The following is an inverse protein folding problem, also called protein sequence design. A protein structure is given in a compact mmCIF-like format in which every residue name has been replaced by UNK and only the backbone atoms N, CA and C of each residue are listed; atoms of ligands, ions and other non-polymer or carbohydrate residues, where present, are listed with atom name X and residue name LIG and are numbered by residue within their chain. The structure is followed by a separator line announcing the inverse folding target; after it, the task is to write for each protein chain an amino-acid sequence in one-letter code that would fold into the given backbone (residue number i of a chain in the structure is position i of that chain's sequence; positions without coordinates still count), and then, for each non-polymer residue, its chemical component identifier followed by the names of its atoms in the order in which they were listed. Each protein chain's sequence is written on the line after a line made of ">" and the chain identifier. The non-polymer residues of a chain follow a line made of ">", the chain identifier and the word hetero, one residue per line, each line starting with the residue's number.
data_IF_907215581853
#
_entry.id   IF_907215581853
#
_cell.length_a   1.000
_cell.length_b   1.000
_cell.length_c   1.000
_cell.angle_alpha   90.00
_cell.angle_beta   90.00
_cell.angle_gamma   90.00
#
_symmetry.space_group_name_H-M   'P 1'
#
loop_
_entity.id
_entity.type
_entity.pdbx_description
1 polymer ?
#
# COMPACT_ATOMS: atom_id res chain seq x y z
N UNK A 1 58.96 -23.27 -21.84
CA UNK A 1 59.04 -24.14 -20.44
C UNK A 1 58.15 -23.94 -19.95
N UNK A 2 57.00 -24.99 -19.33
CA UNK A 2 55.81 -25.14 -19.09
C UNK A 2 56.30 -25.93 -17.04
N UNK A 3 56.19 -24.92 -16.66
CA UNK A 3 56.61 -24.62 -15.01
C UNK A 3 56.00 -26.42 -14.36
N UNK A 4 56.25 -27.22 -13.69
CA UNK A 4 56.17 -28.31 -13.47
C UNK A 4 54.65 -27.94 -12.65
N UNK A 5 53.62 -29.18 -12.48
CA UNK A 5 52.22 -28.40 -12.07
C UNK A 5 52.56 -29.19 -10.30
N UNK A 6 52.95 -28.07 -9.35
CA UNK A 6 53.20 -28.62 -8.21
C UNK A 6 51.82 -27.89 -7.19
N UNK A 7 51.15 -28.77 -6.21
CA UNK A 7 50.18 -28.21 -5.28
C UNK A 7 50.77 -27.53 -4.48
N UNK A 8 49.87 -26.14 -4.49
CA UNK A 8 49.95 -25.32 -3.93
C UNK A 8 50.04 -24.42 -2.58
N UNK A 9 51.21 -24.55 -1.84
CA UNK A 9 51.44 -24.82 -0.66
C UNK A 9 51.79 -23.42 0.44
N UNK A 10 51.97 -23.13 1.24
CA UNK A 10 51.87 -22.09 2.11
C UNK A 10 53.37 -21.29 1.85
N UNK A 11 54.02 -21.66 1.63
CA UNK A 11 55.50 -21.65 1.17
C UNK A 11 55.65 -21.01 -0.40
N UNK A 12 54.65 -21.82 -0.97
CA UNK A 12 54.98 -21.28 -2.33
C UNK A 12 53.74 -19.93 -2.34
N UNK A 13 52.88 -19.49 -1.43
CA UNK A 13 52.64 -18.25 -1.18
C UNK A 13 53.31 -17.25 -0.75
N UNK A 14 53.63 -17.39 -0.28
CA UNK A 14 55.21 -16.69 0.31
C UNK A 14 56.17 -16.43 -0.84
N UNK A 15 56.45 -16.98 -1.39
CA UNK A 15 57.35 -16.89 -2.23
C UNK A 15 57.04 -16.16 -3.92
N UNK A 16 55.75 -15.89 -3.80
CA UNK A 16 55.12 -15.59 -4.78
C UNK A 16 55.59 -14.02 -5.90
N UNK A 17 56.10 -14.17 -6.46
CA UNK A 17 56.67 -12.67 -6.85
C UNK A 17 55.60 -12.00 -7.16
N UNK A 18 55.69 -10.84 -7.43
CA UNK A 18 54.83 -9.43 -7.63
C UNK A 18 54.37 -9.83 -9.40
N UNK A 19 53.00 -9.58 -9.76
CA UNK A 19 52.32 -9.61 -10.95
C UNK A 19 52.95 -11.25 -11.68
N UNK A 20 53.16 -12.39 -11.08
CA UNK A 20 53.05 -13.84 -11.34
C UNK A 20 51.39 -14.64 -10.82
N UNK A 21 51.32 -15.27 -11.14
CA UNK A 21 50.49 -16.57 -10.94
C UNK A 21 50.94 -17.93 -11.23
N UNK A 22 50.72 -18.71 -9.81
CA UNK A 22 50.67 -19.92 -9.91
C UNK A 22 49.68 -20.57 -9.93
N UNK A 23 49.69 -21.89 -10.45
CA UNK A 23 48.47 -22.68 -10.99
C UNK A 23 48.90 -23.61 -10.03
N UNK A 24 47.52 -24.42 -9.35
CA UNK A 24 47.52 -26.05 -8.67
C UNK A 24 47.24 -27.11 -9.70
N UNK A 25 47.95 -28.41 -9.48
CA UNK A 25 48.11 -29.16 -9.66
C UNK A 25 46.93 -30.16 -9.32
N UNK A 26 46.26 -29.74 -8.44
CA UNK A 26 45.30 -30.60 -7.67
C UNK A 26 43.68 -30.48 -8.74
N UNK A 27 43.36 -29.00 -8.45
CA UNK A 27 42.12 -28.42 -9.15
C UNK A 27 42.58 -27.83 -10.25
N UNK A 28 41.69 -28.05 -11.34
CA UNK A 28 42.07 -27.48 -12.87
C UNK A 28 41.01 -26.20 -12.60
N UNK A 29 42.09 -25.05 -13.38
CA UNK A 29 42.04 -23.74 -13.31
C UNK A 29 41.78 -23.41 -12.09
N UNK A 30 42.39 -23.55 -10.86
CA UNK A 30 42.93 -22.64 -9.49
C UNK A 30 44.22 -22.26 -9.46
N UNK A 31 44.70 -20.93 -8.99
CA UNK A 31 45.31 -20.62 -9.03
C UNK A 31 45.41 -19.66 -7.89
N UNK A 32 46.83 -19.00 -7.39
CA UNK A 32 46.93 -17.92 -6.44
C UNK A 32 48.05 -16.81 -7.24
N UNK A 33 47.57 -15.48 -7.28
CA UNK A 33 47.74 -14.60 -7.84
C UNK A 33 48.06 -13.47 -7.30
N UNK A 34 49.42 -13.06 -7.44
CA UNK A 34 50.09 -11.69 -6.53
C UNK A 34 50.02 -11.05 -7.76
N UNK A 35 49.08 -9.42 -7.50
CA UNK A 35 49.16 -8.40 -8.26
C UNK A 35 50.45 -7.73 -7.79
N UNK A 36 50.88 -6.05 -8.15
CA UNK A 36 51.60 -5.21 -7.75
C UNK A 36 52.09 -4.82 -6.17
N UNK A 37 50.73 -5.45 -5.41
CA UNK A 37 51.18 -5.52 -4.04
C UNK A 37 51.86 -6.57 -3.37
N UNK A 38 51.29 -6.27 -1.89
CA UNK A 38 52.01 -7.77 -1.02
C UNK A 38 50.68 -8.78 -1.03
N UNK A 39 49.47 -8.33 -1.59
CA UNK A 39 48.22 -9.03 -0.93
C UNK A 39 47.93 -10.19 -2.38
N UNK A 40 48.23 -11.76 -2.00
CA UNK A 40 48.18 -12.83 -2.96
C UNK A 40 46.43 -13.07 -2.60
N UNK A 41 45.74 -13.17 -3.69
CA UNK A 41 44.37 -13.81 -4.02
C UNK A 41 44.60 -14.46 -4.93
N UNK A 42 43.66 -16.08 -4.53
CA UNK A 42 42.63 -17.20 -4.94
C UNK A 42 42.27 -16.55 -5.96
N UNK A 43 42.46 -17.34 -7.43
CA UNK A 43 41.20 -17.40 -8.32
C UNK A 43 41.19 -18.86 -8.96
N UNK A 44 40.08 -18.96 -9.57
CA UNK A 44 39.73 -20.06 -10.21
C UNK A 44 38.79 -19.86 -11.52
N UNK A 45 39.58 -20.15 -12.62
CA UNK A 45 38.66 -20.02 -13.82
C UNK A 45 38.37 -21.54 -14.68
N UNK A 46 37.28 -21.66 -15.05
CA UNK A 46 36.45 -22.64 -15.49
C UNK A 46 35.63 -22.15 -16.40
N UNK A 47 35.09 -23.33 -17.44
CA UNK A 47 34.24 -22.98 -18.38
C UNK A 47 32.81 -23.54 -18.06
N UNK A 48 31.85 -22.79 -18.54
CA UNK A 48 30.38 -23.43 -18.86
C UNK A 48 30.03 -24.37 -19.69
N UNK A 49 28.98 -24.50 -19.70
CA UNK A 49 28.48 -25.11 -20.35
C UNK A 49 28.30 -24.82 -22.45
N UNK A 50 27.67 -23.59 -21.93
CA UNK A 50 28.26 -22.26 -23.22
C UNK A 50 29.69 -22.04 -23.97
N UNK A 51 30.49 -23.41 -23.32
CA UNK A 51 31.74 -22.74 -23.94
C UNK A 51 32.64 -21.76 -23.61
N UNK A 52 32.15 -20.82 -22.95
CA UNK A 52 32.71 -19.67 -22.29
C UNK A 52 33.29 -19.55 -20.82
N UNK A 53 34.63 -18.55 -20.92
CA UNK A 53 35.12 -19.16 -19.85
C UNK A 53 35.17 -17.98 -19.01
N UNK A 54 35.07 -18.15 -17.46
CA UNK A 54 34.37 -17.56 -16.80
C UNK A 54 35.79 -17.67 -15.57
N UNK A 55 36.00 -16.42 -14.75
CA UNK A 55 37.04 -16.29 -13.74
C UNK A 55 36.46 -15.77 -12.44
N UNK A 56 36.67 -16.22 -11.56
CA UNK A 56 35.65 -16.20 -10.23
C UNK A 56 37.57 -15.74 -9.56
N UNK A 57 37.46 -14.60 -8.03
CA UNK A 57 38.49 -14.24 -6.94
C UNK A 57 37.95 -15.05 -5.81
N UNK A 58 38.21 -16.01 -5.00
CA UNK A 58 38.16 -16.78 -4.12
C UNK A 58 37.67 -15.36 -3.32
N UNK A 59 38.95 -15.62 -2.95
CA UNK A 59 39.27 -14.13 -1.54
C UNK A 59 41.12 -14.16 -1.75
N UNK A 60 41.52 -13.32 -0.69
CA UNK A 60 42.27 -12.60 -0.02
C UNK A 60 43.33 -14.00 0.42
N UNK A 61 44.68 -14.33 0.67
CA UNK A 61 45.36 -15.03 1.64
C UNK A 61 45.08 -14.36 2.21
N UNK A 62 44.48 -14.99 3.73
CA UNK A 62 44.87 -14.76 5.37
C UNK A 62 43.25 -15.41 5.61
N UNK A 63 42.80 -15.39 7.42
CA UNK A 63 42.06 -15.92 7.60
C UNK A 63 40.69 -15.30 6.90
N UNK A 64 40.12 -16.06 6.47
CA UNK A 64 39.61 -17.91 6.23
C UNK A 64 39.84 -18.38 5.23
N UNK A 65 40.87 -17.61 4.20
CA UNK A 65 41.37 -18.39 3.09
C UNK A 65 43.53 -18.79 3.22
N UNK A 66 43.15 -19.79 3.30
CA UNK A 66 44.21 -20.79 3.40
C UNK A 66 44.36 -21.52 1.79
N UNK A 67 45.65 -22.01 1.40
CA UNK A 67 45.51 -22.96 -0.01
C UNK A 67 45.10 -24.10 0.30
N UNK A 68 44.54 -24.24 1.33
CA UNK A 68 43.80 -25.45 1.41
C UNK A 68 42.65 -24.99 1.56
N UNK A 69 41.76 -24.39 2.64
CA UNK A 69 40.53 -24.25 2.82
C UNK A 69 39.90 -23.04 0.82
N UNK A 70 40.84 -22.74 0.37
CA UNK A 70 40.19 -22.05 -1.11
C UNK A 70 40.47 -22.79 -2.28
N UNK A 71 41.15 -23.95 -1.76
CA UNK A 71 41.01 -25.14 -2.79
C UNK A 71 39.94 -25.93 -2.75
N UNK A 72 39.61 -26.22 -1.54
CA UNK A 72 38.53 -26.94 -0.66
C UNK A 72 37.29 -26.00 -1.46
N UNK A 73 36.85 -24.47 -1.62
CA UNK A 73 36.09 -23.67 -2.19
C UNK A 73 36.14 -23.77 -3.54
N UNK A 74 37.27 -23.99 -4.06
CA UNK A 74 37.73 -23.78 -5.49
C UNK A 74 36.82 -25.61 -6.19
N UNK A 75 36.76 -26.73 -5.49
CA UNK A 75 36.66 -27.31 -5.83
C UNK A 75 34.72 -27.85 -5.40
N UNK A 76 34.31 -26.90 -3.96
CA UNK A 76 33.18 -26.77 -4.26
C UNK A 76 32.12 -26.04 -5.44
N UNK A 77 32.62 -24.91 -6.11
CA UNK A 77 32.39 -23.92 -7.00
C UNK A 77 32.09 -24.96 -8.11
N UNK A 78 33.46 -25.55 -8.35
CA UNK A 78 33.76 -26.69 -9.96
C UNK A 78 32.34 -27.69 -9.29
N UNK A 79 32.57 -27.82 -8.58
CA UNK A 79 30.78 -29.44 -8.50
C UNK A 79 29.66 -28.06 -8.83
N UNK A 80 29.64 -26.98 -8.20
CA UNK A 80 28.24 -26.02 -8.51
C UNK A 80 27.82 -26.40 -9.60
N UNK A 81 28.96 -25.29 -10.98
CA UNK A 81 29.19 -25.62 -12.28
C UNK A 81 28.59 -26.44 -13.22
N UNK A 82 29.12 -27.94 -12.35
CA UNK A 82 29.08 -29.28 -13.10
C UNK A 82 27.75 -29.16 -12.93
N UNK A 83 26.69 -29.63 -11.45
CA UNK A 83 25.40 -29.62 -11.17
C UNK A 83 24.30 -29.15 -12.28
N UNK A 84 24.69 -27.37 -11.94
CA UNK A 84 23.46 -26.79 -12.02
C UNK A 84 23.49 -25.93 -13.79
N UNK A 85 25.08 -26.34 -14.67
CA UNK A 85 25.14 -25.94 -15.89
C UNK A 85 25.41 -24.52 -15.84
N UNK A 86 25.67 -23.60 -14.61
CA UNK A 86 25.68 -21.89 -14.60
C UNK A 86 26.93 -21.99 -14.14
N UNK A 87 27.68 -20.84 -14.54
CA UNK A 87 28.80 -20.02 -13.84
C UNK A 87 28.26 -19.39 -12.17
N UNK A 88 28.62 -19.99 -11.33
CA UNK A 88 28.47 -19.33 -9.86
C UNK A 88 28.65 -17.66 -9.93
N UNK A 89 28.90 -17.03 -10.72
CA UNK A 89 29.12 -15.46 -11.43
C UNK A 89 27.73 -15.40 -11.46
N UNK A 90 27.41 -16.26 -12.36
CA UNK A 90 26.04 -16.24 -12.70
C UNK A 90 25.04 -16.39 -11.47
N UNK A 91 25.32 -16.60 -10.10
CA UNK A 91 24.84 -16.33 -9.11
C UNK A 91 24.22 -15.15 -8.61
N UNK A 92 25.26 -14.17 -8.94
CA UNK A 92 24.94 -12.64 -9.18
C UNK A 92 24.20 -12.31 -10.18
N UNK A 93 23.48 -13.18 -11.24
CA UNK A 93 22.50 -12.54 -12.09
C UNK A 93 21.32 -11.98 -11.28
N UNK A 94 20.59 -10.83 -11.21
CA UNK A 94 19.73 -10.20 -11.19
C UNK A 94 19.49 -10.47 -9.80
N UNK A 95 19.82 -10.08 -8.31
CA UNK A 95 19.31 -9.57 -7.22
C UNK A 95 18.40 -8.55 -7.23
N UNK A 96 17.30 -9.38 -7.75
CA UNK A 96 16.37 -7.86 -7.58
C UNK A 96 15.88 -7.58 -6.13
N UNK A 97 16.03 -6.37 -6.72
CA UNK A 97 16.21 -5.59 -5.43
C UNK A 97 14.45 -5.06 -5.08
N UNK A 98 14.50 -4.73 -3.48
CA UNK A 98 12.73 -4.59 -3.18
C UNK A 98 12.21 -3.59 -4.10
N UNK A 99 13.03 -2.23 -4.43
CA UNK A 99 13.00 -1.11 -5.09
C UNK A 99 12.19 -1.64 -6.71
N UNK A 100 12.85 -2.81 -7.14
CA UNK A 100 12.42 -3.15 -8.58
C UNK A 100 11.54 -4.24 -8.63
N UNK A 101 11.51 -5.06 -7.47
CA UNK A 101 9.77 -5.60 -7.10
C UNK A 101 8.61 -4.24 -6.97
N UNK A 102 8.89 -3.84 -6.22
CA UNK A 102 7.77 -2.48 -6.08
C UNK A 102 7.33 -2.04 -7.45
N UNK A 103 8.40 -2.01 -7.92
CA UNK A 103 7.61 -0.92 -9.50
C UNK A 103 7.50 -1.90 -10.19
N UNK A 104 7.61 -3.57 -10.60
CA UNK A 104 6.62 -4.72 -11.06
C UNK A 104 5.31 -4.54 -10.30
N UNK A 105 5.52 -4.35 -9.21
CA UNK A 105 4.16 -5.10 -8.49
C UNK A 105 3.34 -3.87 -8.67
N UNK A 106 3.61 -2.39 -9.39
CA UNK A 106 2.24 -1.61 -9.37
C UNK A 106 1.99 -1.76 -10.68
N UNK A 107 2.99 -1.81 -11.35
CA UNK A 107 2.69 -1.99 -12.78
C UNK A 107 1.36 -3.60 -13.54
N UNK A 108 1.97 -4.22 -12.73
CA UNK A 108 1.00 -5.62 -12.47
C UNK A 108 -0.51 -5.47 -12.08
N UNK A 109 -0.23 -4.91 -10.70
CA UNK A 109 -1.45 -4.37 -9.75
C UNK A 109 -2.42 -3.68 -10.86
N UNK A 110 -2.23 -3.32 -11.82
CA UNK A 110 -3.40 -2.07 -12.60
C UNK A 110 -3.58 -2.80 -13.72
N UNK A 111 -3.29 -4.09 -13.98
CA UNK A 111 -3.31 -4.89 -15.34
C UNK A 111 -3.50 -6.34 -15.33
N UNK A 112 -2.42 -7.21 -14.60
CA UNK A 112 -2.07 -8.29 -14.54
C UNK A 112 -2.89 -9.20 -13.65
N UNK A 113 -3.20 -8.70 -12.48
CA UNK A 113 -4.14 -9.35 -11.17
C UNK A 113 -5.34 -9.62 -11.45
N UNK A 114 -5.68 -10.56 -11.06
CA UNK A 114 -7.29 -11.55 -11.23
C UNK A 114 -8.61 -9.84 -11.17
N UNK A 115 -7.88 -9.71 -10.27
CA UNK A 115 -8.79 -8.11 -9.68
C UNK A 115 -7.95 -7.28 -9.98
N UNK A 116 -7.83 -6.01 -10.85
CA UNK A 116 -6.90 -4.90 -11.17
C UNK A 116 -7.28 -3.83 -9.80
N UNK A 117 -6.34 -3.12 -9.66
CA UNK A 117 -6.74 -2.36 -8.49
C UNK A 117 -7.17 -1.22 -9.00
N UNK A 118 -8.38 -0.51 -8.14
CA UNK A 118 -8.32 1.01 -9.13
C UNK A 118 -6.81 1.84 -8.75
N UNK A 119 -7.68 2.71 -9.93
CA UNK A 119 -6.40 3.76 -9.83
C UNK A 119 -6.22 4.73 -8.37
N UNK A 120 -7.07 5.15 -7.58
CA UNK A 120 -7.00 5.70 -6.56
C UNK A 120 -6.02 4.59 -5.68
N UNK A 121 -6.39 3.15 -5.45
CA UNK A 121 -5.52 2.56 -4.63
C UNK A 121 -3.88 2.60 -5.42
N UNK A 122 -3.64 2.16 -6.67
CA UNK A 122 -2.55 2.28 -6.97
C UNK A 122 -1.62 3.89 -6.47
N UNK A 123 -2.36 4.90 -6.81
CA UNK A 123 -1.98 6.57 -6.44
C UNK A 123 -1.70 6.11 -4.78
N UNK A 124 -2.42 5.61 -3.90
CA UNK A 124 -1.99 5.19 -2.51
C UNK A 124 -0.59 4.36 -2.39
N UNK A 125 -1.11 3.29 -2.99
CA UNK A 125 0.23 2.34 -2.81
C UNK A 125 1.52 2.95 -3.25
N UNK A 126 1.44 3.56 -4.73
CA UNK A 126 2.35 4.29 -4.93
C UNK A 126 3.16 5.18 -4.40
N UNK A 127 2.18 6.27 -3.71
CA UNK A 127 2.77 6.98 -2.78
C UNK A 127 3.40 6.41 -1.40
N UNK A 128 2.92 5.26 -0.83
CA UNK A 128 3.73 4.65 -0.32
C UNK A 128 4.84 3.76 -0.61
N UNK A 129 4.84 3.20 -1.72
CA UNK A 129 6.21 2.29 -1.89
C UNK A 129 7.34 3.67 -1.99
N UNK A 130 7.34 5.11 -2.47
CA UNK A 130 7.73 5.88 -3.22
C UNK A 130 8.38 6.31 -1.47
N UNK A 131 7.43 7.01 -1.05
CA UNK A 131 8.23 7.73 0.36
C UNK A 131 8.48 6.49 1.68
N UNK A 132 8.21 5.70 1.42
CA UNK A 132 8.45 4.77 2.82
C UNK A 132 9.27 3.46 2.64
N UNK A 133 9.02 2.67 1.61
CA UNK A 133 9.32 1.28 1.13
C UNK A 133 10.92 0.94 0.46
N UNK A 134 10.39 2.18 -0.69
CA UNK A 134 11.87 2.76 -1.86
C UNK A 134 13.25 3.04 -0.45
N UNK A 135 12.65 3.83 0.21
CA UNK A 135 13.76 5.02 1.06
C UNK A 135 14.48 3.98 2.10
N UNK A 136 13.63 3.11 2.58
CA UNK A 136 14.12 2.25 3.94
C UNK A 136 14.72 0.77 3.37
N UNK A 137 14.29 0.23 2.71
CA UNK A 137 14.38 -1.01 1.95
C UNK A 137 14.53 -1.17 0.67
N UNK A 138 14.38 -0.62 0.15
CA UNK A 138 14.35 -0.22 -1.64
C UNK A 138 15.88 -1.35 -2.22
N UNK A 139 17.44 -0.62 -1.78
CA UNK A 139 18.45 -1.15 -2.17
C UNK A 139 18.36 -2.56 -1.62
N UNK A 140 17.88 -3.35 -0.93
CA UNK A 140 17.80 -4.82 -0.30
C UNK A 140 17.72 -5.61 -1.05
N UNK A 141 18.04 -6.67 -1.21
CA UNK A 141 17.82 -7.68 -2.33
C UNK A 141 16.44 -8.44 -1.43
N UNK A 142 15.83 -8.70 -2.38
CA UNK A 142 14.49 -9.35 -1.83
C UNK A 142 14.70 -10.76 -1.45
N UNK A 143 15.95 -11.63 -1.65
CA UNK A 143 15.87 -12.71 -1.41
C UNK A 143 16.61 -12.75 0.27
N UNK A 144 16.74 -11.12 0.49
CA UNK A 144 18.04 -11.08 1.87
C UNK A 144 17.17 -10.50 2.77
N UNK A 145 15.56 -10.03 2.45
CA UNK A 145 14.78 -9.40 3.12
C UNK A 145 14.25 -10.12 4.69
N UNK A 146 14.55 -10.18 6.17
CA UNK A 146 14.48 -11.19 6.96
C UNK A 146 12.91 -10.07 7.58
N UNK A 147 12.62 -11.05 8.41
CA UNK A 147 11.17 -10.42 9.66
C UNK A 147 12.05 -9.21 10.05
N UNK A 148 13.11 -9.06 11.25
CA UNK A 148 14.04 -8.03 11.50
C UNK A 148 13.73 -6.81 10.90
N UNK A 149 14.04 -7.27 9.47
CA UNK A 149 13.85 -6.04 8.60
C UNK A 149 12.90 -5.38 8.31
N UNK A 150 11.99 -6.23 8.81
CA UNK A 150 10.33 -5.55 8.23
C UNK A 150 9.81 -4.53 10.00
N UNK A 151 10.28 -5.42 11.06
CA UNK A 151 10.09 -4.84 12.05
C UNK A 151 10.71 -3.37 12.63
N UNK A 152 11.62 -3.43 12.19
CA UNK A 152 13.25 -2.17 12.06
C UNK A 152 12.37 -0.90 11.09
N UNK A 153 12.07 -1.60 10.14
CA UNK A 153 11.18 -0.73 8.79
C UNK A 153 9.91 0.17 9.81
N UNK A 154 9.04 -0.86 10.27
CA UNK A 154 7.61 -0.40 10.64
C UNK A 154 8.26 0.66 12.11
N UNK A 155 8.96 0.01 12.97
CA UNK A 155 9.52 1.32 14.10
C UNK A 155 10.20 2.33 13.54
N UNK A 156 10.77 2.39 12.15
CA UNK A 156 11.69 3.58 11.38
C UNK A 156 10.42 4.52 10.85
N UNK A 157 9.19 4.09 10.68
CA UNK A 157 8.36 4.65 10.06
C UNK A 157 7.51 5.47 11.31
N UNK A 158 7.38 4.81 12.24
CA UNK A 158 6.18 4.84 12.90
C UNK A 158 7.29 5.88 13.30
N UNK A 159 8.07 6.18 13.86
CA UNK A 159 8.91 7.05 14.74
C UNK A 159 8.81 8.23 13.50
N UNK A 160 9.06 8.47 12.18
CA UNK A 160 8.88 9.02 11.57
C UNK A 160 9.93 9.19 10.50
N UNK A 161 11.08 8.75 10.57
CA UNK A 161 12.24 8.76 9.82
C UNK A 161 11.81 8.74 8.16
N UNK A 162 11.29 8.75 7.65
CA UNK A 162 10.52 8.55 6.33
C UNK A 162 9.83 10.42 6.42
N UNK A 163 9.55 10.87 7.80
CA UNK A 163 8.84 12.25 7.62
C UNK A 163 9.77 13.23 6.68
N UNK A 164 9.09 14.10 6.15
CA UNK A 164 9.42 15.09 5.05
C UNK A 164 8.18 16.12 3.99
N UNK A 165 8.64 17.29 3.76
CA UNK A 165 7.49 18.11 3.06
C UNK A 165 8.21 18.06 1.57
N UNK A 166 7.78 17.51 0.75
CA UNK A 166 7.95 17.68 -0.55
C UNK A 166 7.30 18.79 -1.69
N UNK A 167 7.48 19.03 -2.40
CA UNK A 167 6.79 19.81 -3.71
C UNK A 167 6.29 18.58 -4.41
N UNK A 168 4.63 18.91 -4.52
CA UNK A 168 4.00 18.03 -5.53
C UNK A 168 3.77 18.46 -7.00
N UNK A 169 3.87 17.85 -8.05
CA UNK A 169 3.60 18.94 -9.28
C UNK A 169 2.83 19.89 -9.86
N UNK A 170 1.78 20.26 -8.65
CA UNK A 170 1.10 20.68 -8.39
C UNK A 170 1.15 22.56 -8.33
N UNK A 171 1.29 23.18 -8.91
CA UNK A 171 1.84 24.62 -8.65
C UNK A 171 0.98 25.09 -6.91
N UNK A 172 1.92 25.17 -6.13
CA UNK A 172 1.98 25.79 -4.73
C UNK A 172 1.43 24.08 -3.94
N UNK A 173 1.36 22.97 -4.80
CA UNK A 173 0.77 21.90 -3.98
C UNK A 173 2.17 21.04 -2.98
N UNK A 174 2.11 21.06 -1.37
CA UNK A 174 2.55 20.35 -0.67
C UNK A 174 2.43 19.16 -0.41
N UNK A 175 3.08 18.11 -0.47
CA UNK A 175 3.28 16.44 0.58
C UNK A 175 3.87 16.80 1.60
N UNK A 176 2.89 16.41 2.56
CA UNK A 176 3.48 16.25 3.83
C UNK A 176 3.37 15.06 4.09
N UNK A 177 4.69 13.91 4.09
CA UNK A 177 4.54 13.04 4.46
C UNK A 177 4.81 12.49 6.16
N UNK A 178 3.94 12.22 6.68
CA UNK A 178 4.02 11.63 7.96
C UNK A 178 4.34 10.52 8.17
N UNK A 179 4.95 10.37 9.61
CA UNK A 179 5.39 9.47 9.99
C UNK A 179 4.19 8.51 10.66
N UNK A 180 4.05 8.11 11.59
CA UNK A 180 3.35 7.36 12.77
C UNK A 180 2.98 5.69 12.55
N UNK A 181 2.66 5.06 13.74
CA UNK A 181 1.97 3.74 13.97
C UNK A 181 1.23 3.34 12.96
N UNK A 182 -0.31 4.01 12.75
CA UNK A 182 -0.96 3.97 11.12
C UNK A 182 -0.80 3.42 10.20
N UNK A 183 0.15 4.94 9.42
CA UNK A 183 0.76 4.57 8.69
C UNK A 183 1.91 3.23 8.42
N UNK A 184 3.07 3.25 9.45
CA UNK A 184 3.85 1.90 9.40
C UNK A 184 2.89 0.92 9.02
N UNK A 185 2.04 0.77 9.94
CA UNK A 185 1.22 -0.92 10.21
C UNK A 185 0.60 -1.08 8.70
N UNK A 186 -0.08 0.19 8.09
CA UNK A 186 -1.11 -0.01 6.64
C UNK A 186 0.24 -0.25 5.16
N UNK A 187 1.24 0.34 5.82
CA UNK A 187 2.68 0.28 4.91
C UNK A 187 2.92 -1.35 4.56
N UNK A 188 3.24 -1.75 6.06
CA UNK A 188 3.97 -3.27 6.14
C UNK A 188 2.52 -4.17 5.98
N UNK A 189 1.58 -3.69 5.99
CA UNK A 189 0.38 -5.06 5.29
C UNK A 189 0.51 -4.41 3.47
N UNK A 190 1.06 -3.51 2.85
CA UNK A 190 0.81 -3.41 1.19
C UNK A 190 2.57 -4.26 1.18
N UNK A 191 3.38 -3.85 2.24
CA UNK A 191 4.63 -4.82 1.70
C UNK A 191 4.14 -6.41 2.16
N UNK A 192 3.13 -6.87 2.51
CA UNK A 192 2.76 -8.15 2.83
C UNK A 192 2.25 -8.86 1.83
N UNK A 193 1.84 -7.93 1.03
CA UNK A 193 0.84 -8.00 -0.41
C UNK A 193 2.14 -7.84 -1.50
N UNK A 194 2.87 -7.37 -1.50
CA UNK A 194 4.34 -6.68 -2.46
C UNK A 194 5.14 -8.00 -2.47
N UNK A 195 5.14 -8.75 -0.88
CA UNK A 195 6.51 -9.98 -1.10
C UNK A 195 5.21 -11.10 -1.08
N UNK A 196 4.27 -11.46 -0.82
CA UNK A 196 3.27 -12.52 -1.41
C UNK A 196 3.05 -12.76 -2.96
N UNK A 197 3.52 -11.52 -3.66
CA UNK A 197 3.53 -11.19 -5.19
C UNK A 197 4.82 -12.01 -5.85
N UNK A 198 5.74 -11.58 -4.79
CA UNK A 198 7.39 -12.25 -4.67
C UNK A 198 7.43 -13.67 -4.40
N UNK A 199 6.82 -13.93 -3.72
CA UNK A 199 6.65 -15.37 -3.53
C UNK A 199 6.47 -16.27 -4.95
N UNK A 200 4.88 -15.97 -5.62
CA UNK A 200 4.30 -16.15 -6.43
C UNK A 200 5.22 -15.91 -8.03
N UNK A 201 5.87 -15.19 -7.95
CA UNK A 201 7.07 -14.89 -8.79
C UNK A 201 8.38 -15.83 -8.54
N UNK A 202 8.32 -17.02 -8.10
CA UNK A 202 9.13 -17.85 -7.50
C UNK A 202 10.76 -16.70 -6.94
N UNK A 203 10.63 -15.64 -6.95
CA UNK A 203 11.89 -14.79 -6.22
C UNK A 203 12.08 -14.96 -4.97
N UNK A 204 11.31 -15.79 -3.80
CA UNK A 204 11.35 -16.26 -2.44
C UNK A 204 10.62 -17.34 -2.47
N UNK A 205 10.91 -18.09 -0.97
CA UNK A 205 10.11 -19.09 -1.07
C UNK A 205 8.99 -18.70 -0.15
N UNK A 206 9.74 -17.81 0.74
CA UNK A 206 8.47 -17.08 2.30
C UNK A 206 7.57 -15.80 1.88
N UNK A 207 7.33 -15.31 2.86
CA UNK A 207 6.85 -14.27 2.68
C UNK A 207 7.85 -13.44 4.13
N UNK A 208 8.14 -12.67 4.08
CA UNK A 208 8.98 -11.86 5.41
C UNK A 208 7.76 -12.03 6.67
N UNK A 209 7.33 -10.83 6.17
CA UNK A 209 5.74 -10.00 6.96
C UNK A 209 5.13 -11.01 7.88
N UNK A 210 4.94 -12.44 7.25
CA UNK A 210 4.26 -13.04 8.07
C UNK A 210 5.02 -13.13 9.57
N UNK A 211 4.07 -12.93 10.42
CA UNK A 211 4.79 -12.90 12.06
C UNK A 211 4.71 -11.80 12.45
N UNK A 212 4.44 -10.89 11.76
CA UNK A 212 5.04 -9.30 12.18
C UNK A 212 4.18 -9.06 12.85
N UNK A 213 4.31 -8.79 13.92
CA UNK A 213 2.80 -7.80 15.24
C UNK A 213 2.59 -6.72 14.93
N UNK A 214 1.42 -6.13 14.47
CA UNK A 214 0.98 -4.83 13.90
C UNK A 214 0.51 -4.09 14.68
N UNK A 215 0.58 -2.76 14.95
CA UNK A 215 0.11 -1.87 16.34
C UNK A 215 -1.39 -2.38 16.02
N UNK A 216 -2.71 -2.93 16.81
CA UNK A 216 -4.29 -2.65 16.62
C UNK A 216 -4.30 -1.12 16.06
N UNK A 217 -4.97 -0.89 15.10
CA UNK A 217 -5.76 0.24 14.64
C UNK A 217 -6.70 0.97 15.92
N UNK A 218 -6.61 2.13 16.90
CA UNK A 218 -7.40 2.81 17.60
C UNK A 218 -8.68 2.46 16.63
N UNK A 219 -9.84 2.09 17.87
CA UNK A 219 -11.18 2.23 17.06
C UNK A 219 -11.67 3.56 17.70
N UNK A 220 -11.76 4.44 16.90
CA UNK A 220 -11.99 5.78 16.98
C UNK A 220 -14.15 5.54 17.15
N UNK A 221 -14.41 5.32 18.34
CA UNK A 221 -15.52 5.59 18.50
C UNK A 221 -16.65 6.71 18.93
N UNK A 222 -15.72 7.50 17.95
CA UNK A 222 -16.61 8.86 17.86
C UNK A 222 -18.07 9.14 17.17
N UNK A 223 -18.89 9.88 17.71
CA UNK A 223 -20.40 10.45 17.16
C UNK A 223 -20.45 11.71 18.06
N UNK A 224 -21.04 12.48 17.07
CA UNK A 224 -21.72 13.99 17.58
C UNK A 224 -22.98 13.63 18.98
N UNK A 225 -22.31 14.29 19.71
CA UNK A 225 -23.36 14.92 20.85
C UNK A 225 -24.27 16.14 20.49
N UNK A 226 -25.21 16.19 21.80
CA UNK A 226 -26.77 16.82 21.43
C UNK A 226 -25.58 18.44 20.88
N UNK A 227 -25.26 18.59 21.75
CA UNK A 227 -24.44 20.24 21.06
C UNK A 227 -23.63 20.37 20.69
N UNK A 228 -22.86 19.21 19.79
CA UNK A 228 -22.22 19.23 18.37
C UNK A 228 -23.10 19.63 17.59
N UNK A 229 -24.39 18.46 17.09
CA UNK A 229 -25.51 18.53 16.59
C UNK A 229 -26.19 20.34 16.21
N UNK A 230 -26.54 20.73 17.35
CA UNK A 230 -26.66 21.80 17.37
C UNK A 230 -26.09 23.31 16.89
N UNK A 231 -24.07 23.26 17.00
CA UNK A 231 -23.25 23.38 16.69
C UNK A 231 -23.19 23.59 15.01
N UNK A 232 -23.44 22.38 14.37
CA UNK A 232 -23.73 21.62 12.92
C UNK A 232 -24.86 22.43 12.45
N UNK A 233 -25.98 23.08 13.26
CA UNK A 233 -27.04 23.36 12.68
C UNK A 233 -26.86 24.77 12.08
N UNK A 234 -26.25 25.66 13.74
CA UNK A 234 -26.17 26.77 12.99
C UNK A 234 -25.08 26.58 12.52
N UNK A 235 -24.19 26.50 12.22
CA UNK A 235 -23.20 26.40 11.09
C UNK A 235 -23.65 25.78 9.41
N UNK A 236 -24.90 25.19 9.56
CA UNK A 236 -25.57 25.38 7.98
C UNK A 236 -26.38 26.10 7.53
N UNK A 237 -27.24 26.79 8.94
CA UNK A 237 -27.96 27.89 8.38
C UNK A 237 -27.20 29.43 7.92
N UNK A 238 -25.71 29.56 7.64
CA UNK A 238 -24.81 29.92 7.02
C UNK A 238 -25.31 30.33 5.74
N UNK A 239 -25.11 31.82 5.16
CA UNK A 239 -25.57 32.18 3.88
C UNK A 239 -24.05 32.80 2.77
N UNK A 240 -23.44 32.69 4.05
CA UNK A 240 -21.43 32.93 3.15
C UNK A 240 -20.85 32.22 2.59
N UNK A 241 -21.24 31.07 2.55
CA UNK A 241 -20.83 29.36 1.87
C UNK A 241 -21.33 29.02 0.84
N UNK A 242 -20.31 28.31 -0.14
CA UNK A 242 -21.33 28.10 -1.43
C UNK A 242 -22.32 26.61 -1.25
N UNK A 243 -23.55 27.44 -1.83
CA UNK A 243 -24.55 26.15 -1.43
C UNK A 243 -24.77 25.34 -1.56
N UNK A 244 -24.40 24.64 -2.84
CA UNK A 244 -24.07 23.38 -3.20
C UNK A 244 -23.21 21.97 -1.93
N UNK A 245 -22.40 23.26 -1.69
CA UNK A 245 -21.64 22.42 -0.44
C UNK A 245 -22.49 22.66 0.82
N UNK A 246 -23.01 23.15 1.63
CA UNK A 246 -24.25 22.95 2.28
C UNK A 246 -24.82 22.19 2.34
N UNK A 247 -25.53 21.87 1.08
CA UNK A 247 -26.56 21.05 0.67
C UNK A 247 -25.65 19.44 0.47
N UNK A 248 -24.45 19.61 0.32
CA UNK A 248 -23.80 18.40 0.17
C UNK A 248 -23.72 17.88 1.51
N UNK A 249 -23.14 18.56 2.73
CA UNK A 249 -23.25 18.56 4.01
C UNK A 249 -24.36 18.21 5.14
N UNK A 250 -25.48 19.16 4.65
CA UNK A 250 -26.38 18.49 5.11
C UNK A 250 -27.14 16.57 4.42
N UNK A 251 -26.88 16.72 3.46
CA UNK A 251 -27.06 15.27 2.89
C UNK A 251 -26.15 14.67 3.44
N UNK A 252 -24.85 14.88 3.77
CA UNK A 252 -24.55 13.65 4.08
C UNK A 252 -24.49 13.34 5.90
N UNK A 253 -25.45 14.36 6.57
CA UNK A 253 -25.57 14.39 7.85
C UNK A 253 -26.51 13.92 8.24
N UNK A 254 -27.46 14.03 7.28
CA UNK A 254 -29.20 13.13 7.11
C UNK A 254 -28.42 11.86 6.52
N UNK A 255 -27.94 11.10 5.78
CA UNK A 255 -27.88 9.69 5.00
C UNK A 255 -26.83 9.23 5.32
N UNK A 256 -25.89 9.62 6.06
CA UNK A 256 -24.60 8.73 6.54
C UNK A 256 -23.64 8.07 5.49
N UNK A 257 -23.96 8.66 4.41
CA UNK A 257 -23.16 8.29 2.97
C UNK A 257 -21.78 8.61 2.90
N UNK A 258 -20.92 7.92 2.38
CA UNK A 258 -19.52 8.57 2.18
C UNK A 258 -19.31 9.19 1.63
N UNK A 259 -18.57 10.54 2.36
CA UNK A 259 -17.88 11.57 1.43
C UNK A 259 -17.42 11.57 -0.03
N UNK A 260 -16.93 10.53 -0.32
CA UNK A 260 -16.86 10.46 -1.96
C UNK A 260 -17.99 9.75 -2.90
N UNK A 261 -18.94 9.08 -2.14
CA UNK A 261 -19.76 8.90 -3.05
C UNK A 261 -21.03 10.05 -2.98
N UNK A 262 -21.60 11.15 -2.32
CA UNK A 262 -21.84 11.75 -2.26
C UNK A 262 -21.27 13.27 -3.14
N UNK A 263 -20.13 13.37 -3.33
CA UNK A 263 -19.35 14.24 -4.05
C UNK A 263 -19.32 14.10 -5.42
N UNK A 264 -19.64 12.87 -5.80
CA UNK A 264 -19.72 12.16 -7.43
C UNK A 264 -20.95 11.78 -7.74
N UNK A 265 -22.21 12.02 -6.71
CA UNK A 265 -23.38 11.35 -7.25
C UNK A 265 -23.95 12.31 -8.32
N UNK A 266 -24.39 11.66 -9.25
CA UNK A 266 -25.33 12.24 -10.19
C UNK A 266 -26.76 12.08 -10.36
N UNK A 267 -26.61 12.78 -11.21
CA UNK A 267 -28.58 12.80 -11.21
C UNK A 267 -29.01 11.71 -12.21
N UNK A 268 -28.02 11.12 -12.94
CA UNK A 268 -28.82 10.13 -13.64
C UNK A 268 -28.81 8.75 -12.64
N UNK A 269 -28.06 8.79 -11.48
CA UNK A 269 -27.88 7.76 -10.63
C UNK A 269 -29.41 8.49 -9.28
N UNK A 270 -29.87 9.63 -9.39
CA UNK A 270 -30.89 9.55 -8.52
C UNK A 270 -32.43 9.39 -9.09
N UNK A 271 -33.35 8.22 -8.23
CA UNK A 271 -34.65 8.53 -8.51
C UNK A 271 -35.23 9.25 -7.50
N UNK A 272 -35.72 10.69 -7.52
CA UNK A 272 -36.58 11.05 -6.58
C UNK A 272 -37.63 10.75 -6.06
N UNK A 273 -38.85 10.36 -7.30
CA UNK A 273 -39.91 9.64 -7.07
C UNK A 273 -39.82 8.63 -6.42
N UNK A 274 -39.16 7.83 -6.65
CA UNK A 274 -38.93 6.67 -5.63
C UNK A 274 -38.19 6.32 -4.03
N UNK A 275 -37.42 7.71 -3.86
CA UNK A 275 -36.69 8.35 -3.18
C UNK A 275 -35.53 7.15 -2.73
N UNK A 276 -34.63 7.52 -4.18
CA UNK A 276 -33.48 6.08 -4.04
C UNK A 276 -32.45 6.68 -4.89
N UNK A 277 -31.04 5.83 -4.79
CA UNK A 277 -29.88 6.27 -5.59
C UNK A 277 -28.80 5.24 -5.77
N UNK A 278 -29.08 5.04 -7.32
CA UNK A 278 -28.25 3.68 -7.49
C UNK A 278 -27.03 3.55 -7.76
N UNK A 279 -25.64 3.63 -7.12
CA UNK A 279 -24.46 3.99 -7.43
C UNK A 279 -23.61 2.95 -8.21
N UNK A 280 -23.68 2.79 -9.28
CA UNK A 280 -22.74 1.82 -9.98
C UNK A 280 -21.35 1.73 -10.14
N UNK A 281 -20.41 2.41 -9.41
CA UNK A 281 -19.07 1.96 -9.12
C UNK A 281 -18.68 1.76 -7.59
N UNK A 282 -19.38 0.87 -6.85
CA UNK A 282 -18.81 0.43 -5.79
C UNK A 282 -18.10 -1.13 -6.12
N UNK A 283 -16.92 -1.18 -5.69
CA UNK A 283 -16.34 -2.40 -5.55
C UNK A 283 -16.64 -3.83 -6.34
N UNK A 284 -18.32 -3.68 -5.84
CA UNK A 284 -19.32 -4.94 -5.43
C UNK A 284 -20.51 -5.32 -6.66
N UNK A 285 -20.81 -4.52 -7.18
CA UNK A 285 -21.69 -4.51 -7.93
C UNK A 285 -23.00 -3.28 -7.60
N UNK A 286 -23.72 -3.23 -7.98
CA UNK A 286 -25.04 -1.86 -7.81
C UNK A 286 -25.36 -1.94 -6.65
N UNK A 287 -25.52 -0.79 -5.74
CA UNK A 287 -25.91 -0.63 -4.18
C UNK A 287 -26.74 0.48 -4.77
N UNK A 288 -27.85 -0.04 -4.21
CA UNK A 288 -29.52 0.99 -4.22
C UNK A 288 -29.26 1.52 -2.43
N UNK A 289 -29.39 2.87 -2.87
CA UNK A 289 -29.54 3.38 -1.21
C UNK A 289 -31.30 4.34 -1.28
N UNK A 290 -31.68 4.23 0.36
CA UNK A 290 -32.95 4.73 0.36
C UNK A 290 -32.26 6.44 0.64
N UNK A 291 -33.25 7.13 0.20
CA UNK A 291 -33.28 8.46 0.86
C UNK A 291 -34.26 9.20 1.40
N UNK A 292 -34.39 9.61 2.50
CA UNK A 292 -35.15 10.17 3.24
C UNK A 292 -35.99 11.28 2.65
N UNK A 293 -37.03 11.78 2.88
CA UNK A 293 -37.49 13.42 2.31
C UNK A 293 -37.19 14.22 2.78
N UNK A 294 -36.72 14.53 3.77
CA UNK A 294 -35.44 15.61 4.07
C UNK A 294 -34.30 15.58 3.28
N UNK A 295 -33.56 14.41 3.12
CA UNK A 295 -32.37 14.61 2.46
C UNK A 295 -32.58 15.06 0.65
N UNK A 296 -34.05 14.18 0.00
CA UNK A 296 -34.42 14.65 -1.17
C UNK A 296 -34.89 16.37 -1.18
N UNK A 297 -35.00 16.71 -0.53
CA UNK A 297 -34.92 18.41 -0.21
C UNK A 297 -33.71 19.19 -0.27
N UNK A 298 -33.00 18.54 0.39
CA UNK A 298 -31.41 18.91 0.25
C UNK A 298 -30.68 18.94 -1.14
N UNK A 299 -31.31 17.71 -2.08
CA UNK A 299 -31.02 17.64 -3.43
C UNK A 299 -31.90 18.75 -4.57
N UNK A 300 -33.28 19.18 -3.96
CA UNK A 300 -34.04 20.39 -5.04
C UNK A 300 -34.27 19.43 -5.98
N UNK A 301 -35.14 20.27 -6.83
CA UNK A 301 -35.45 19.62 -7.82
C UNK A 301 -34.71 18.53 -9.09
N UNK A 302 -35.33 17.72 -9.24
CA UNK A 302 -34.27 17.02 -10.38
C UNK A 302 -33.53 17.51 -11.83
N UNK A 303 -32.16 16.91 -11.81
CA UNK A 303 -32.40 17.63 -13.32
C UNK A 303 -32.00 16.50 -14.39
N UNK A 304 -31.95 16.02 -15.46
CA UNK A 304 -31.99 15.27 -16.35
C UNK A 304 -30.25 14.63 -16.35
N UNK A 305 -29.39 16.05 -15.82
CA UNK A 305 -27.92 15.01 -15.95
C UNK A 305 -27.03 15.76 -15.49
N UNK A 306 -25.94 14.85 -14.96
CA UNK A 306 -24.91 16.25 -14.27
C UNK A 306 -24.69 15.83 -12.62
N UNK A 307 -23.61 16.20 -12.45
CA UNK A 307 -23.31 16.32 -10.95
C UNK A 307 -24.24 16.86 -10.05
N UNK A 308 -24.76 16.41 -8.95
CA UNK A 308 -26.11 16.91 -7.83
C UNK A 308 -25.38 18.03 -7.42
N UNK A 309 -24.07 18.00 -6.56
CA UNK A 309 -23.96 18.91 -6.23
C UNK A 309 -22.71 19.31 -6.72
N UNK A 310 -23.31 20.88 -7.30
CA UNK A 310 -22.09 21.64 -8.15
C UNK A 310 -20.74 21.91 -7.53
N UNK A 311 -19.43 21.64 -8.23
CA UNK A 311 -18.41 22.22 -7.41
C UNK A 311 -18.49 23.83 -8.06
N UNK A 312 -17.68 24.66 -7.21
CA UNK A 312 -17.20 25.59 -7.32
C UNK A 312 -16.47 26.10 -8.29
N UNK A 313 -15.35 25.27 -8.36
CA UNK A 313 -14.52 25.30 -9.11
C UNK A 313 -13.64 23.26 -9.99
N UNK A 314 -13.44 23.44 -10.62
CA UNK A 314 -12.94 21.66 -11.11
C UNK A 314 -14.36 20.86 -11.10
N UNK A 315 -13.54 19.59 -11.52
CA UNK A 315 -14.60 18.35 -11.92
C UNK A 315 -15.24 18.13 -10.41
N UNK A 316 -14.20 18.09 -9.07
CA UNK A 316 -15.37 17.30 -8.21
C UNK A 316 -15.47 18.51 -7.15
N UNK A 317 -16.16 18.21 -6.32
CA UNK A 317 -16.74 19.50 -4.87
C UNK A 317 -15.58 18.82 -3.84
N UNK A 318 -14.95 20.23 -3.43
CA UNK A 318 -13.82 20.40 -2.70
C UNK A 318 -14.37 20.56 -1.14
N UNK A 319 -15.24 19.36 -0.87
CA UNK A 319 -16.33 19.44 0.02
C UNK A 319 -15.40 19.52 1.53
N UNK A 320 -14.13 19.13 1.89
CA UNK A 320 -12.95 18.82 2.96
C UNK A 320 -12.88 20.31 3.14
N UNK A 321 -12.28 21.31 2.08
CA UNK A 321 -12.01 22.52 2.34
C UNK A 321 -13.66 23.44 2.37
N UNK A 322 -14.45 22.92 2.34
CA UNK A 322 -15.56 23.70 2.75
C UNK A 322 -16.06 23.18 3.98
N UNK A 323 -15.47 22.15 4.70
CA UNK A 323 -16.51 21.37 6.28
C UNK A 323 -15.26 21.91 6.80
N UNK A 324 -13.95 22.43 6.50
CA UNK A 324 -12.74 23.17 7.70
C UNK A 324 -13.23 24.85 7.55
N UNK A 325 -14.14 25.06 6.70
CA UNK A 325 -14.66 26.59 7.36
C UNK A 325 -15.94 26.71 7.71
N UNK A 326 -16.71 25.82 8.38
CA UNK A 326 -17.27 25.52 9.60
C UNK A 326 -16.73 26.11 10.82
N UNK A 327 -15.43 25.30 11.26
CA UNK A 327 -15.18 25.48 12.28
C UNK A 327 -15.95 24.76 13.18
N UNK A 328 -16.15 24.04 13.48
CA UNK A 328 -16.75 23.22 13.92
C UNK A 328 -16.01 22.61 15.49
N UNK A 329 -16.22 22.47 16.51
CA UNK A 329 -15.96 21.53 17.29
C UNK A 329 -14.63 20.29 17.12
N UNK A 330 -13.11 20.61 17.80
CA UNK A 330 -12.27 19.79 17.33
C UNK A 330 -12.07 18.21 17.47
N UNK A 331 -12.25 17.63 16.67
CA UNK A 331 -12.53 16.25 16.33
C UNK A 331 -13.54 15.63 15.55
N UNK A 332 -14.65 16.21 14.99
CA UNK A 332 -15.92 16.12 14.13
C UNK A 332 -14.97 16.44 12.77
N UNK A 333 -15.14 15.41 11.86
CA UNK A 333 -14.97 15.49 10.58
C UNK A 333 -16.23 14.47 10.14
N UNK A 334 -16.35 14.84 8.67
CA UNK A 334 -17.18 14.46 7.57
C UNK A 334 -17.37 12.91 7.75
N UNK A 335 -16.33 12.13 8.29
CA UNK A 335 -16.16 10.44 8.98
C UNK A 335 -17.11 10.38 10.08
N UNK A 336 -17.26 11.30 11.11
CA UNK A 336 -18.23 11.23 12.42
C UNK A 336 -19.44 11.62 12.07
N UNK A 337 -20.20 12.29 10.69
CA UNK A 337 -21.25 11.94 10.74
C UNK A 337 -22.09 10.59 10.19
N UNK A 338 -21.30 10.44 9.73
CA UNK A 338 -21.52 8.98 8.86
C UNK A 338 -21.56 7.86 10.54
N UNK A 339 -20.65 8.05 11.29
CA UNK A 339 -21.06 7.14 12.77
C UNK A 339 -21.76 7.71 13.45
N UNK A 340 -22.41 9.04 13.12
CA UNK A 340 -23.23 9.39 14.18
C UNK A 340 -24.52 9.02 13.60
N UNK A 341 -25.15 9.40 12.16
CA UNK A 341 -25.90 8.63 11.51
C UNK A 341 -26.07 7.02 12.05
N UNK A 342 -25.09 6.23 12.13
CA UNK A 342 -25.55 4.57 12.45
C UNK A 342 -26.07 4.48 13.58
N UNK A 343 -24.97 5.70 14.60
CA UNK A 343 -25.43 5.56 16.23
C UNK A 343 -26.53 5.94 16.36
N UNK A 344 -27.40 6.93 15.82
CA UNK A 344 -28.57 7.41 16.28
C UNK A 344 -29.55 6.07 15.35
N UNK A 345 -29.42 5.47 14.04
CA UNK A 345 -29.87 4.37 13.35
C UNK A 345 -29.89 3.57 14.91
N UNK A 346 -28.73 2.98 15.43
CA UNK A 346 -29.19 1.95 16.54
C UNK A 346 -29.64 2.53 17.80
N UNK A 347 -29.93 3.90 17.94
CA UNK A 347 -30.41 4.11 19.11
C UNK A 347 -32.06 4.37 19.00
N UNK A 348 -32.74 4.21 17.58
CA UNK A 348 -33.54 4.03 17.21
C UNK A 348 -34.52 2.79 17.29
N UNK A 349 -33.56 1.36 17.64
CA UNK A 349 -34.07 0.26 17.67
C UNK A 349 -33.61 -0.56 16.32
N UNK A 350 -32.86 0.85 15.25
CA UNK A 350 -32.84 -0.39 13.77
C UNK A 350 -31.26 -1.48 14.05
N UNK A 351 -31.56 -2.71 13.06
CA UNK A 351 -30.64 -3.87 13.22
C UNK A 351 -29.54 -3.56 12.84
N UNK A 352 -28.37 -4.34 13.04
CA UNK A 352 -27.03 -4.15 11.83
C UNK A 352 -27.38 -4.54 10.49
N UNK A 353 -27.75 -5.04 10.10
CA UNK A 353 -28.19 -5.59 9.15
C UNK A 353 -28.92 -4.37 8.25
N UNK A 354 -30.04 -3.73 8.78
CA UNK A 354 -31.15 -2.39 8.28
C UNK A 354 -29.64 -1.28 7.93
N UNK A 355 -29.63 -1.31 9.44
CA UNK A 355 -28.38 0.07 8.98
C UNK A 355 -27.21 -0.04 8.34
N UNK A 356 -26.91 -1.33 7.54
CA UNK A 356 -25.55 -1.66 6.73
C UNK A 356 -26.53 -1.53 5.28
N UNK A 357 -27.46 -1.66 5.59
CA UNK A 357 -27.89 -1.24 4.01
C UNK A 357 -28.35 0.19 3.58
N UNK A 358 -29.10 1.12 4.37
CA UNK A 358 -29.20 2.68 4.91
C UNK A 358 -27.94 3.16 4.37
N UNK A 359 -26.75 2.20 4.56
CA UNK A 359 -25.29 2.89 4.71
C UNK A 359 -24.88 2.49 3.37
N UNK A 360 -24.99 1.57 2.94
CA UNK A 360 -25.00 1.02 1.60
C UNK A 360 -23.51 0.07 1.94
N UNK A 361 -23.61 -0.93 2.55
CA UNK A 361 -22.37 -1.70 3.04
C UNK A 361 -23.13 -2.93 2.23
N UNK A 362 -21.67 -3.93 2.08
CA UNK A 362 -22.02 -5.08 1.29
C UNK A 362 -22.19 -5.84 1.97
N UNK A 363 -23.13 -6.72 2.44
CA UNK A 363 -23.99 -7.99 3.21
C UNK A 363 -22.67 -9.06 3.18
N UNK A 364 -22.55 -9.53 4.10
CA UNK A 364 -21.79 -10.77 3.82
C UNK A 364 -22.35 -11.97 3.89
N UNK A 365 -24.15 -12.17 3.90
CA UNK A 365 -24.35 -13.21 4.26
C UNK A 365 -25.02 -13.66 2.88
N UNK A 366 -25.80 -14.67 2.76
CA UNK A 366 -26.92 -15.39 2.11
C UNK A 366 -28.31 -14.78 1.96
N UNK A 367 -28.40 -14.33 2.68
CA UNK A 367 -29.91 -13.59 2.99
C UNK A 367 -29.93 -11.86 2.43
N UNK A 368 -28.58 -11.75 1.98
CA UNK A 368 -28.55 -10.07 1.35
C UNK A 368 -29.01 -10.22 -0.22
N UNK A 369 -29.45 -11.32 -0.31
CA UNK A 369 -30.23 -11.15 -2.03
C UNK A 369 -31.52 -10.99 -1.84
N UNK A 370 -32.22 -10.71 -0.29
CA UNK A 370 -33.86 -10.31 -0.90
C UNK A 370 -33.59 -8.67 -0.40
N UNK A 371 -32.82 -7.76 -0.18
CA UNK A 371 -32.65 -6.50 -0.11
C UNK A 371 -32.47 -5.51 -1.49
N UNK A 372 -32.40 -6.08 -1.86
CA UNK A 372 -31.86 -5.86 -3.69
C UNK A 372 -33.49 -4.30 -4.37
N UNK A 373 -34.10 -3.94 -3.40
CA UNK A 373 -34.79 -2.82 -3.52
C UNK A 373 -35.10 -2.33 -2.52
N UNK A 374 -34.77 -0.86 -2.61
CA UNK A 374 -35.03 0.21 -1.54
C UNK A 374 -36.97 0.03 -0.88
N UNK A 375 -36.91 -1.29 0.16
CA UNK A 375 -38.54 -1.33 0.25
C UNK A 375 -38.56 0.16 1.15
N UNK A 376 -39.77 -0.20 0.98
CA UNK A 376 -40.44 1.32 1.82
C UNK A 376 -40.17 1.07 3.46
N UNK A 377 -39.88 0.23 3.81
CA UNK A 377 -39.19 0.03 5.34
C UNK A 377 -38.32 0.50 5.36
N UNK A 378 -37.21 -0.18 4.33
CA UNK A 378 -35.76 1.33 4.10
C UNK A 378 -36.22 2.54 4.28
N UNK A 379 -37.15 2.97 3.34
CA UNK A 379 -37.28 4.43 3.24
C UNK A 379 -38.04 4.96 4.59
N UNK A 380 -38.49 4.13 5.17
CA UNK A 380 -39.19 5.12 6.63
C UNK A 380 -38.39 4.53 7.39
N UNK A 381 -37.19 3.59 7.66
CA UNK A 381 -36.19 3.88 8.61
C UNK A 381 -35.30 5.22 8.03
N UNK A 382 -35.06 5.32 6.59
CA UNK A 382 -33.80 6.72 6.56
C UNK A 382 -34.42 7.94 6.86
N UNK A 383 -36.40 8.07 6.52
CA UNK A 383 -36.85 9.17 7.22
C UNK A 383 -37.29 9.35 8.65
N UNK A 384 -37.14 8.20 9.58
CA UNK A 384 -37.44 8.30 11.27
C UNK A 384 -35.64 8.85 11.27
N UNK A 385 -34.87 8.33 11.02
CA UNK A 385 -33.08 8.61 11.27
C UNK A 385 -33.05 10.24 11.02
N UNK A 386 -33.65 10.26 9.41
CA UNK A 386 -33.47 11.87 8.97
C UNK A 386 -33.94 13.09 10.22
N UNK A 387 -35.45 12.77 10.50
CA UNK A 387 -36.58 13.06 11.44
C UNK A 387 -35.82 13.57 13.10
N UNK A 388 -35.38 12.36 13.26
CA UNK A 388 -34.03 13.03 14.15
C UNK A 388 -32.84 13.69 14.42
N UNK A 389 -32.32 13.57 13.40
CA UNK A 389 -31.21 14.39 12.66
C UNK A 389 -31.79 15.94 12.58
N UNK A 390 -32.89 15.99 11.73
CA UNK A 390 -33.39 16.98 11.98
C UNK A 390 -33.33 17.66 13.47
N UNK A 391 -34.45 17.31 14.17
CA UNK A 391 -34.49 17.60 15.31
C UNK A 391 -33.04 17.81 16.15
N UNK A 392 -32.10 17.44 16.14
CA UNK A 392 -30.56 17.25 17.28
C UNK A 392 -30.20 18.76 16.28
N UNK A 393 -30.21 18.70 15.42
CA UNK A 393 -29.73 19.97 14.53
C UNK A 393 -30.37 21.34 15.03
N UNK A 394 -31.57 21.46 15.32
CA UNK A 394 -32.71 22.56 16.07
C UNK A 394 -31.94 23.26 17.35
N UNK A 395 -31.64 24.42 17.51
CA UNK A 395 -30.96 24.97 18.54
C UNK A 395 -32.12 25.16 19.47
#
# INVERSE_FOLDING_TARGET
>A
MAQPKKRIGIRDITALPPNSVIWDSTVTGFGARRQRGESVSYILFFRTKDGRQHKITIGRHGAPWTPDTARAEAQRLLGEVVVKGKSPTAARLSVQTVAELCDQYLKDAGSTMRRPKKASTLATDGGRIERHIKPLLGRKSVAQVTRQDIEDFMNDVGKGKTAKIEKTKKPRGKSVVRGGTGTASRTVGLLGGIFTYAVRLGLRPDNPVHGVIRPADARKMRRLNDEEYKALGKALARDDMWPPALAAIRFLTLTGWRRSEASLLRWEEVNLERRTATLGDTKTGFSIRPLSEAACDTLGPAKSTGVVFIPARGETLALQTHWEKLKLPAGITLHTLRHSFASLAADLGYSEPTIGALLGHKSTTITARYVHFADAVLVAAADAVAEETVRKLMP
#
